data_IF_332198691895
#
_entry.id   IF_332198691895
#
_cell.length_a   1.000
_cell.length_b   1.000
_cell.length_c   1.000
_cell.angle_alpha   90.00
_cell.angle_beta   90.00
_cell.angle_gamma   90.00
#
_symmetry.space_group_name_H-M   'P 1'
#
loop_
_entity.id
_entity.type
_entity.pdbx_description
1 polymer ?
#
# COMPACT_ATOMS: atom_id res chain seq x y z
N UNK A 1 -22.03 -17.59 16.51
CA UNK A 1 -21.23 -16.47 17.23
C UNK A 1 -20.41 -16.35 15.82
N UNK A 2 -20.34 -16.86 15.08
CA UNK A 2 -19.64 -16.46 13.53
C UNK A 2 -20.18 -14.71 12.98
N UNK A 3 -21.13 -14.97 12.38
CA UNK A 3 -22.48 -14.62 11.73
C UNK A 3 -22.81 -12.97 12.47
N UNK A 4 -22.63 -12.53 14.11
CA UNK A 4 -22.13 -11.47 15.10
C UNK A 4 -20.90 -10.38 14.68
N UNK A 5 -19.75 -11.33 14.46
CA UNK A 5 -18.81 -10.86 14.38
C UNK A 5 -18.19 -10.37 12.94
N UNK A 6 -19.06 -11.40 11.64
CA UNK A 6 -18.60 -10.67 9.94
C UNK A 6 -19.96 -9.02 10.47
N UNK A 7 -20.96 -9.22 10.89
CA UNK A 7 -21.34 -8.29 10.52
C UNK A 7 -21.26 -6.93 11.22
N UNK A 8 -20.21 -7.18 12.45
CA UNK A 8 -19.41 -5.86 12.71
C UNK A 8 -18.45 -5.62 12.26
N UNK A 9 -17.25 -6.49 11.47
CA UNK A 9 -16.50 -6.26 10.67
C UNK A 9 -17.19 -5.35 9.76
N UNK A 10 -17.78 -6.35 9.07
CA UNK A 10 -18.76 -5.12 7.87
C UNK A 10 -19.69 -3.59 8.51
N UNK A 11 -19.88 -3.50 9.42
CA UNK A 11 -20.47 -2.31 9.43
C UNK A 11 -19.18 -1.08 10.19
N UNK A 12 -18.03 -1.89 10.76
CA UNK A 12 -16.91 -0.56 10.55
C UNK A 12 -16.52 -0.65 9.42
N UNK A 13 -16.09 -1.01 8.54
CA UNK A 13 -15.65 -0.82 7.61
C UNK A 13 -16.26 -0.02 6.67
N UNK A 14 -17.91 -0.26 6.62
CA UNK A 14 -18.74 1.04 6.11
C UNK A 14 -19.00 2.46 6.64
N UNK A 15 -18.69 2.14 8.20
CA UNK A 15 -18.77 3.36 8.67
C UNK A 15 -17.53 4.18 8.51
N UNK A 16 -16.05 3.51 8.76
CA UNK A 16 -14.89 4.20 7.73
C UNK A 16 -15.20 4.75 6.54
N UNK A 17 -15.51 4.28 5.75
CA UNK A 17 -15.95 4.56 4.04
C UNK A 17 -17.30 5.66 4.18
N UNK A 18 -18.26 6.03 5.10
CA UNK A 18 -19.10 6.79 5.17
C UNK A 18 -18.54 8.38 6.09
N UNK A 19 -17.44 7.86 7.04
CA UNK A 19 -16.98 9.04 7.75
C UNK A 19 -15.94 9.29 6.16
N UNK A 20 -15.50 9.17 5.39
CA UNK A 20 -14.81 9.62 4.65
C UNK A 20 -15.43 10.55 3.79
N UNK A 21 -17.05 10.12 3.16
CA UNK A 21 -17.50 11.12 2.47
C UNK A 21 -18.43 12.29 3.13
N UNK A 22 -18.43 11.93 4.84
CA UNK A 22 -18.87 13.34 5.48
C UNK A 22 -18.06 14.85 5.38
N UNK A 23 -16.50 14.26 4.93
CA UNK A 23 -15.57 15.35 4.61
C UNK A 23 -15.10 15.87 3.17
N UNK A 24 -16.18 15.35 2.78
CA UNK A 24 -16.03 15.48 1.08
C UNK A 24 -16.92 16.78 1.05
N UNK A 25 -16.77 18.15 1.65
CA UNK A 25 -17.56 18.89 0.55
C UNK A 25 -16.93 18.73 -1.34
N UNK A 26 -18.24 18.36 -1.88
CA UNK A 26 -17.62 18.43 -3.36
C UNK A 26 -16.54 19.52 -3.73
N UNK A 27 -15.14 18.61 -3.83
CA UNK A 27 -14.62 19.48 -4.48
C UNK A 27 -14.85 20.28 -5.86
N UNK A 28 -14.57 21.22 -5.92
CA UNK A 28 -14.81 21.68 -7.53
C UNK A 28 -13.49 21.36 -8.28
N UNK A 29 -14.00 21.17 -9.81
CA UNK A 29 -13.07 20.69 -10.63
C UNK A 29 -11.99 21.62 -11.03
N UNK A 30 -11.81 22.78 -10.11
CA UNK A 30 -10.69 23.57 -10.04
C UNK A 30 -9.44 22.67 -8.71
N UNK A 31 -10.32 22.45 -7.64
CA UNK A 31 -9.49 22.21 -6.78
C UNK A 31 -8.93 20.83 -6.78
N UNK A 32 -9.81 19.85 -7.07
CA UNK A 32 -9.77 18.63 -7.90
C UNK A 32 -8.01 18.49 -8.97
N UNK A 33 -8.06 19.19 -9.90
CA UNK A 33 -7.20 19.64 -10.58
C UNK A 33 -5.63 20.18 -10.22
N UNK A 34 -6.19 20.77 -8.96
CA UNK A 34 -4.73 21.54 -8.67
C UNK A 34 -4.31 20.23 -7.62
N UNK A 35 -4.72 19.28 -6.90
CA UNK A 35 -4.83 18.55 -6.00
C UNK A 35 -4.12 17.54 -6.83
N UNK A 36 -4.16 17.09 -8.08
CA UNK A 36 -3.69 16.05 -9.11
C UNK A 36 -2.29 16.50 -9.24
N UNK A 37 -2.20 17.97 -9.91
CA UNK A 37 -0.83 18.20 -10.02
C UNK A 37 0.11 18.17 -8.74
N UNK A 38 -0.20 18.77 -7.41
CA UNK A 38 -0.01 18.00 -6.19
C UNK A 38 0.61 16.63 -6.28
N UNK A 39 -0.22 16.02 -6.55
CA UNK A 39 0.02 14.13 -6.25
C UNK A 39 1.19 14.09 -7.46
N UNK A 40 0.73 14.65 -8.80
CA UNK A 40 1.48 14.47 -9.94
C UNK A 40 3.10 14.56 -9.58
N UNK A 41 3.36 15.84 -9.01
CA UNK A 41 4.86 16.09 -8.62
C UNK A 41 5.26 15.31 -7.22
N UNK A 42 4.44 14.52 -6.57
CA UNK A 42 4.97 13.54 -5.15
C UNK A 42 5.18 12.59 -5.72
N UNK A 43 4.22 11.94 -7.12
CA UNK A 43 4.88 10.45 -7.15
C UNK A 43 6.12 10.45 -8.30
N UNK A 44 6.38 11.88 -8.63
CA UNK A 44 7.98 12.08 -9.09
C UNK A 44 8.98 13.03 -8.20
N UNK A 45 8.83 12.79 -7.39
CA UNK A 45 9.42 13.13 -6.09
C UNK A 45 10.91 12.05 -5.58
N UNK A 46 12.02 12.84 -5.49
CA UNK A 46 13.18 11.87 -4.92
C UNK A 46 12.88 11.22 -4.27
N UNK A 47 11.82 11.12 -3.46
CA UNK A 47 11.64 10.21 -2.20
C UNK A 47 10.48 8.83 -2.83
N UNK A 48 10.26 9.08 -4.08
CA UNK A 48 9.29 8.41 -4.80
C UNK A 48 10.20 7.60 -5.25
N UNK A 49 10.82 8.26 -6.03
CA UNK A 49 12.13 7.72 -6.85
C UNK A 49 12.91 6.42 -5.44
N UNK A 50 13.62 7.00 -4.78
CA UNK A 50 14.33 6.55 -3.72
C UNK A 50 13.63 5.21 -3.29
N UNK A 51 12.77 5.48 -2.42
CA UNK A 51 11.56 4.38 -2.27
C UNK A 51 11.62 3.37 -3.76
N UNK A 52 11.62 3.54 -4.86
CA UNK A 52 11.17 2.59 -5.86
C UNK A 52 12.37 2.04 -5.98
N UNK A 53 13.27 2.44 -6.14
CA UNK A 53 14.89 2.23 -6.38
C UNK A 53 15.10 0.87 -5.53
N UNK A 54 14.76 1.53 -3.90
CA UNK A 54 15.10 0.10 -2.89
C UNK A 54 13.90 -0.74 -2.50
N UNK A 55 12.92 -0.51 -3.02
CA UNK A 55 11.38 -1.97 -3.44
C UNK A 55 12.70 -2.90 -4.10
N UNK A 56 12.82 -2.47 -5.34
CA UNK A 56 14.13 -3.42 -6.69
C UNK A 56 15.14 -4.07 -5.75
N UNK A 57 15.53 -3.52 -4.87
CA UNK A 57 17.23 -3.90 -4.01
C UNK A 57 16.73 -5.34 -2.78
N UNK A 58 14.93 -4.78 -2.28
CA UNK A 58 14.70 -6.42 -1.33
C UNK A 58 14.44 -7.48 -1.95
N UNK A 59 15.12 -8.22 -1.22
CA UNK A 59 15.67 -9.66 -1.51
C UNK A 59 14.42 -10.47 -0.05
N UNK A 60 14.01 -11.33 -0.29
CA UNK A 60 13.38 -12.33 0.28
C UNK A 60 14.15 -12.70 1.51
N UNK A 61 14.47 -13.06 3.02
CA UNK A 61 15.49 -13.92 3.34
C UNK A 61 15.31 -15.22 3.12
N UNK A 62 16.27 -16.10 3.52
CA UNK A 62 16.27 -17.71 4.08
C UNK A 62 15.39 -17.33 5.10
N UNK A 63 14.08 -18.65 5.57
CA UNK A 63 13.70 -18.94 6.68
C UNK A 63 14.87 -19.09 7.56
N UNK A 64 14.43 -18.69 9.04
CA UNK A 64 15.08 -18.49 10.15
C UNK A 64 15.30 -19.76 10.99
N UNK A 65 13.78 -20.42 11.12
CA UNK A 65 13.31 -21.44 11.68
C UNK A 65 12.06 -20.91 12.83
N UNK A 66 12.50 -19.50 13.02
CA UNK A 66 11.47 -18.76 14.22
C UNK A 66 10.20 -18.25 13.79
N UNK A 67 9.45 -19.30 13.75
CA UNK A 67 8.37 -19.26 13.23
C UNK A 67 7.04 -17.45 13.34
N UNK A 68 7.22 -16.79 14.21
CA UNK A 68 6.99 -15.50 14.09
C UNK A 68 7.39 -14.86 13.36
N UNK A 69 9.13 -14.80 12.83
CA UNK A 69 9.67 -13.68 12.22
C UNK A 69 9.73 -14.45 10.55
N UNK A 70 9.50 -15.81 10.40
CA UNK A 70 9.83 -16.30 8.88
C UNK A 70 7.70 -15.63 8.44
N UNK A 71 6.82 -15.66 9.47
CA UNK A 71 5.44 -15.43 9.22
C UNK A 71 4.93 -14.17 8.90
N UNK A 72 6.01 -13.53 9.41
CA UNK A 72 6.32 -11.73 9.40
C UNK A 72 7.32 -11.82 7.93
N UNK A 73 8.10 -12.51 7.57
CA UNK A 73 9.07 -12.01 6.42
C UNK A 73 8.48 -12.94 5.18
N UNK A 74 7.12 -13.39 5.21
CA UNK A 74 6.50 -14.31 4.57
C UNK A 74 5.43 -13.07 4.07
N UNK A 75 4.74 -12.52 4.89
CA UNK A 75 3.92 -11.63 4.35
C UNK A 75 4.47 -10.03 3.99
N UNK A 76 5.38 -9.75 4.97
CA UNK A 76 6.53 -8.61 4.29
C UNK A 76 6.38 -8.83 2.93
N UNK A 77 7.06 -10.03 2.19
CA UNK A 77 7.24 -10.14 0.77
C UNK A 77 6.01 -10.33 0.11
N UNK A 78 4.47 -10.82 0.37
CA UNK A 78 3.45 -10.73 -0.32
C UNK A 78 2.77 -8.93 -0.70
N UNK A 79 3.19 -8.67 0.58
CA UNK A 79 2.65 -7.16 0.38
C UNK A 79 3.82 -5.92 -0.40
N UNK A 80 5.31 -6.52 -0.63
CA UNK A 80 6.00 -5.74 -1.39
C UNK A 80 5.65 -6.09 -2.67
N UNK A 81 5.35 -7.22 -3.08
CA UNK A 81 4.72 -7.75 -4.54
C UNK A 81 3.40 -6.69 -4.78
N UNK A 82 2.59 -7.24 -3.91
CA UNK A 82 1.25 -6.49 -4.48
C UNK A 82 1.66 -4.94 -4.56
N UNK A 83 2.25 -4.35 -3.57
CA UNK A 83 2.88 -2.78 -3.75
C UNK A 83 3.23 -2.77 -5.04
N UNK A 84 3.99 -3.71 -5.53
CA UNK A 84 4.67 -3.33 -7.33
C UNK A 84 3.55 -3.16 -7.69
N UNK A 85 2.60 -4.00 -7.59
CA UNK A 85 1.67 -4.31 -8.85
C UNK A 85 0.45 -2.83 -8.72
N UNK A 86 0.52 -2.37 -7.68
CA UNK A 86 -0.37 -1.57 -7.44
C UNK A 86 0.25 0.15 -7.94
N UNK A 87 1.67 -0.22 -7.83
CA UNK A 87 2.44 1.09 -8.34
C UNK A 87 2.98 1.04 -9.93
N UNK A 88 2.49 -0.37 -10.46
CA UNK A 88 2.35 0.02 -11.87
C UNK A 88 0.81 0.26 -12.39
N UNK A 89 -0.14 -0.04 -11.80
CA UNK A 89 -1.54 -0.38 -12.32
C UNK A 89 -2.25 1.45 -11.88
N UNK A 90 -1.80 1.98 -10.60
CA UNK A 90 -2.02 3.61 -10.64
C UNK A 90 -1.38 4.26 -11.74
N UNK A 91 -0.44 4.33 -12.12
CA UNK A 91 0.35 5.36 -12.79
C UNK A 91 -0.64 5.22 -14.18
N UNK A 92 -0.98 3.40 -14.77
CA UNK A 92 -1.95 3.47 -16.00
C UNK A 92 -3.29 4.09 -16.05
N UNK A 93 -4.03 3.85 -14.52
CA UNK A 93 -5.33 4.48 -14.41
C UNK A 93 -5.11 6.05 -14.31
N UNK A 94 -4.07 6.78 -13.94
CA UNK A 94 -4.16 8.07 -13.84
C UNK A 94 -4.08 8.28 -15.53
N UNK A 95 -2.99 7.72 -16.42
CA UNK A 95 -3.57 8.30 -17.85
C UNK A 95 -4.27 7.69 -18.51
N UNK A 96 -5.68 6.70 -18.35
CA UNK A 96 -6.51 6.63 -18.75
C UNK A 96 -7.34 7.34 -18.55
N UNK A 97 -7.29 8.03 -17.03
CA UNK A 97 -8.66 8.98 -16.44
C UNK A 97 -8.31 10.47 -16.69
N UNK A 98 -7.16 10.83 -17.29
CA UNK A 98 -6.77 12.00 -17.16
C UNK A 98 -6.10 12.66 -18.77
N UNK A 99 -6.37 11.31 -19.57
CA UNK A 99 -5.50 11.28 -20.72
C UNK A 99 -4.20 12.39 -21.13
N UNK A 100 -3.26 11.65 -20.34
CA UNK A 100 -1.82 12.51 -20.24
C UNK A 100 -1.31 11.65 -19.00
N UNK A 101 0.21 10.71 -19.76
CA UNK A 101 0.70 10.12 -18.40
C UNK A 101 1.66 11.05 -17.65
N UNK A 102 1.67 10.10 -16.16
CA UNK A 102 2.33 11.17 -15.26
C UNK A 102 3.54 11.78 -15.52
N UNK A 103 4.15 11.89 -16.55
CA UNK A 103 5.32 12.52 -17.22
C UNK A 103 4.65 13.45 -18.33
N UNK A 104 3.62 14.23 -18.00
CA UNK A 104 2.69 15.12 -19.07
C UNK A 104 2.51 14.53 -20.62
N UNK A 105 2.68 13.38 -21.03
CA UNK A 105 2.76 12.50 -22.48
C UNK A 105 1.20 12.38 -22.31
N UNK A 106 0.62 13.48 -23.53
CA UNK A 106 -0.67 13.01 -24.08
C UNK A 106 -0.76 12.17 -24.17
N UNK A 107 -1.95 10.86 -23.99
CA UNK A 107 -2.96 9.68 -24.81
C UNK A 107 -4.22 9.83 -24.17
N UNK A 108 -4.72 10.45 -25.37
CA UNK A 108 -6.42 10.60 -25.63
C UNK A 108 -6.95 9.28 -26.12
N UNK A 109 -6.25 8.28 -26.18
CA UNK A 109 -6.72 7.16 -27.48
C UNK A 109 -7.20 5.96 -26.64
N UNK A 110 -6.46 6.19 -25.10
CA UNK A 110 -6.81 5.15 -24.12
C UNK A 110 -8.48 4.67 -23.51
N UNK A 111 -8.95 3.67 -23.02
CA UNK A 111 -10.39 4.00 -23.33
C UNK A 111 -10.36 3.98 -21.24
N UNK A 112 -11.25 5.00 -20.99
CA UNK A 112 -10.88 5.85 -19.30
C UNK A 112 -11.44 4.45 -18.58
N UNK A 113 -11.05 4.49 -17.70
CA UNK A 113 -11.55 3.59 -16.25
C UNK A 113 -12.61 3.87 -15.79
N UNK A 114 -13.77 3.03 -15.79
CA UNK A 114 -14.99 2.93 -15.26
C UNK A 114 -14.82 3.20 -13.77
N UNK A 115 -16.01 3.57 -12.78
CA UNK A 115 -15.92 3.88 -11.69
C UNK A 115 -15.74 2.47 -10.81
N UNK A 116 -16.13 1.62 -11.13
CA UNK A 116 -16.03 0.13 -10.55
C UNK A 116 -14.69 -0.11 -10.43
N UNK A 117 -13.54 0.16 -12.05
CA UNK A 117 -12.22 -0.23 -11.60
C UNK A 117 -11.76 0.74 -10.85
N UNK A 118 -11.81 1.82 -10.35
CA UNK A 118 -10.89 2.83 -9.74
C UNK A 118 -11.41 2.50 -8.29
N UNK A 119 -12.67 2.13 -7.76
CA UNK A 119 -12.78 1.62 -6.75
C UNK A 119 -12.63 0.34 -6.08
N UNK A 120 -12.89 -0.38 -6.98
CA UNK A 120 -12.21 -1.92 -6.82
C UNK A 120 -10.39 -2.03 -6.24
N UNK A 121 -10.13 -1.06 -7.51
CA UNK A 121 -8.14 -0.73 -6.79
C UNK A 121 -8.10 0.42 -5.66
N UNK A 122 -8.57 1.41 -5.06
CA UNK A 122 -9.16 1.77 -3.69
C UNK A 122 -9.01 1.15 -2.67
N UNK A 123 -10.46 -0.14 -2.97
CA UNK A 123 -10.15 -0.63 -1.98
C UNK A 123 -9.43 -1.87 -1.69
N UNK A 124 -8.55 -2.34 -2.87
CA UNK A 124 -7.44 -3.07 -2.52
C UNK A 124 -6.64 -2.46 -1.89
N UNK A 125 -6.04 -1.40 -2.16
CA UNK A 125 -5.28 -0.60 -1.84
C UNK A 125 -5.38 -0.16 -0.23
N UNK A 126 -6.30 0.10 0.32
CA UNK A 126 -6.90 0.12 1.58
C UNK A 126 -6.82 -1.21 2.44
N UNK A 127 -7.16 -2.15 1.63
CA UNK A 127 -6.82 -3.15 2.69
C UNK A 127 -5.03 -4.30 2.61
N UNK A 128 -4.86 -3.22 1.70
CA UNK A 128 -3.31 -3.56 1.69
C UNK A 128 -2.59 -2.80 2.65
N UNK A 129 -2.98 -1.62 3.27
CA UNK A 129 -3.11 -0.50 4.32
C UNK A 129 -2.87 -1.35 5.03
N UNK A 130 -4.24 -1.97 5.82
CA UNK A 130 -4.78 -2.92 7.02
C UNK A 130 -3.67 -3.65 7.22
N UNK A 131 -3.43 -4.49 6.21
CA UNK A 131 -2.71 -5.40 6.68
C UNK A 131 -1.24 -5.37 6.86
N UNK A 132 -0.23 -4.38 5.97
CA UNK A 132 0.72 -3.31 6.86
C UNK A 132 0.61 -3.06 8.05
N UNK A 133 -0.77 -2.43 8.85
CA UNK A 133 -0.50 -2.29 10.11
C UNK A 133 -0.62 -3.28 11.11
N UNK A 134 -1.70 -3.98 10.84
CA UNK A 134 -1.30 -5.77 11.31
C UNK A 134 0.07 -6.19 11.76
N UNK A 135 0.80 -6.24 10.10
CA UNK A 135 1.74 -6.73 10.34
C UNK A 135 3.14 -5.87 11.20
N UNK A 136 3.20 -4.47 11.33
CA UNK A 136 3.38 -4.00 11.55
C UNK A 136 3.64 -4.56 13.25
N UNK A 137 2.00 -4.53 13.83
CA UNK A 137 2.07 -4.96 15.22
C UNK A 137 2.42 -6.29 15.54
N UNK A 138 3.16 -7.04 14.08
CA UNK A 138 3.19 -8.33 14.86
C UNK A 138 4.94 -8.44 15.08
N UNK A 139 5.87 -7.02 14.30
CA UNK A 139 6.98 -7.09 14.88
C UNK A 139 7.81 -6.94 15.74
N UNK A 140 6.76 -6.43 17.31
CA UNK A 140 6.79 -6.94 18.35
C UNK A 140 7.69 -8.11 19.11
N UNK A 141 5.88 -9.12 18.33
CA UNK A 141 6.20 -10.74 19.14
C UNK A 141 7.76 -11.39 18.30
N UNK A 142 7.58 -10.81 16.84
CA UNK A 142 8.87 -11.45 16.64
C UNK A 142 10.09 -10.74 16.68
N UNK A 143 10.05 -9.74 17.36
CA UNK A 143 11.15 -9.45 18.06
C UNK A 143 11.41 -10.20 19.20
N UNK A 144 10.35 -10.05 19.89
CA UNK A 144 10.85 -10.84 21.59
C UNK A 144 10.96 -12.49 21.38
N UNK A 145 10.52 -12.90 19.91
CA UNK A 145 10.62 -14.20 19.73
C UNK A 145 12.15 -14.54 19.14
N UNK A 146 12.93 -13.37 18.56
CA UNK A 146 14.33 -13.89 18.01
C UNK A 146 15.39 -13.32 19.29
N UNK A 147 14.72 -12.43 20.39
CA UNK A 147 15.87 -12.48 21.74
C UNK A 147 16.37 -13.74 22.39
N UNK A 148 14.82 -14.77 22.08
CA UNK A 148 14.77 -15.82 22.85
C UNK A 148 15.23 -17.44 22.23
N UNK A 149 15.59 -16.76 20.65
CA UNK A 149 16.32 -17.44 19.60
C UNK A 149 17.67 -18.48 20.01
N UNK A 150 18.13 -19.62 19.67
CA UNK A 150 19.14 -20.10 19.89
C UNK A 150 20.50 -19.63 18.90
N UNK A 151 21.47 -19.52 19.54
CA UNK A 151 22.83 -18.88 18.56
C UNK A 151 22.84 -19.21 17.03
N UNK A 152 22.18 -20.13 16.21
CA UNK A 152 22.28 -20.53 15.40
C UNK A 152 20.95 -19.98 14.49
N UNK A 153 19.82 -19.28 14.88
CA UNK A 153 18.66 -18.84 14.60
C UNK A 153 18.89 -17.52 14.37
N UNK A 154 19.68 -16.77 15.48
CA UNK A 154 19.00 -15.57 15.59
C UNK A 154 19.74 -14.59 14.52
N UNK A 155 21.15 -14.97 14.22
CA UNK A 155 21.33 -14.05 12.67
C UNK A 155 20.92 -14.37 11.42
N UNK A 156 19.95 -15.36 11.48
CA UNK A 156 18.93 -15.50 10.35
C UNK A 156 17.66 -14.61 10.72
N UNK A 157 17.21 -14.75 11.68
CA UNK A 157 15.93 -14.21 12.29
C UNK A 157 16.41 -12.44 12.17
N UNK A 158 17.29 -12.16 12.70
CA UNK A 158 17.54 -10.76 12.63
C UNK A 158 17.46 -10.19 10.90
N UNK A 159 18.13 -10.72 10.49
CA UNK A 159 18.03 -10.74 8.36
C UNK A 159 16.41 -10.42 8.23
N UNK A 160 15.80 -11.39 8.98
CA UNK A 160 14.18 -11.22 8.20
C UNK A 160 13.44 -10.66 8.69
N UNK A 161 13.83 -10.26 10.20
CA UNK A 161 13.21 -9.03 10.92
C UNK A 161 13.90 -8.09 10.11
N UNK A 162 14.60 -7.31 9.80
CA UNK A 162 15.09 -6.26 9.04
C UNK A 162 14.37 -6.25 8.45
N UNK A 163 14.75 -7.47 7.28
CA UNK A 163 13.53 -7.44 5.73
C UNK A 163 12.36 -6.85 5.93
N UNK A 164 12.03 -7.39 6.84
CA UNK A 164 10.45 -7.33 6.86
C UNK A 164 10.15 -5.81 7.90
N UNK A 165 10.73 -5.22 8.61
CA UNK A 165 10.96 -3.51 8.97
C UNK A 165 11.13 -2.45 7.63
N UNK A 166 11.96 -2.95 6.81
CA UNK A 166 12.42 -2.30 5.73
C UNK A 166 11.18 -1.96 5.06
N UNK A 167 10.69 -3.35 4.67
CA UNK A 167 9.24 -3.35 3.55
C UNK A 167 8.17 -2.78 4.07
N UNK A 168 8.04 -3.25 5.58
CA UNK A 168 7.04 -2.33 6.16
C UNK A 168 6.63 -0.98 5.81
N UNK A 169 8.00 -0.37 6.17
CA UNK A 169 8.87 1.07 6.20
C UNK A 169 8.35 2.00 4.75
N UNK A 170 8.92 0.89 3.73
CA UNK A 170 8.71 1.25 2.30
C UNK A 170 7.38 1.49 1.99
N UNK A 171 6.65 0.41 1.98
CA UNK A 171 5.39 -0.21 1.35
C UNK A 171 4.21 0.97 2.02
N UNK A 172 4.09 1.24 3.15
CA UNK A 172 2.55 1.79 3.53
C UNK A 172 2.59 3.51 3.43
N UNK A 173 4.33 4.68 2.91
CA UNK A 173 3.73 5.54 2.55
C UNK A 173 3.51 5.48 1.35
N UNK A 174 4.12 4.64 0.29
CA UNK A 174 4.13 4.37 -1.04
C UNK A 174 2.26 3.80 -1.22
N UNK A 175 1.66 3.08 -0.75
CA UNK A 175 0.44 3.04 -0.58
C UNK A 175 -0.73 4.30 0.19
N UNK A 176 -0.59 4.89 0.85
CA UNK A 176 -0.73 5.77 0.70
C UNK A 176 -0.65 7.18 0.01
N UNK A 177 0.43 7.10 -1.09
CA UNK A 177 0.13 7.68 -2.09
C UNK A 177 -0.63 7.45 -2.93
N UNK A 178 -0.10 6.11 -3.16
CA UNK A 178 -1.56 5.60 -4.20
C UNK A 178 -2.82 5.52 -3.76
N UNK A 179 -3.08 5.01 -2.96
CA UNK A 179 -4.76 6.15 -2.28
C UNK A 179 -5.11 7.23 -2.35
N UNK A 180 -4.18 8.17 -1.88
CA UNK A 180 -4.23 9.51 -2.95
C UNK A 180 -4.87 10.24 -4.07
N UNK A 181 -3.77 9.20 -4.99
CA UNK A 181 -4.18 9.64 -6.28
C UNK A 181 -5.50 8.59 -6.74
N UNK A 182 -5.87 7.75 -6.49
CA UNK A 182 -6.82 6.70 -7.13
C UNK A 182 -8.24 7.72 -6.26
N UNK A 183 -8.38 8.19 -5.62
CA UNK A 183 -9.24 8.87 -4.64
C UNK A 183 -9.49 10.15 -5.30
N UNK A 184 -8.38 10.81 -5.69
CA UNK A 184 -8.70 12.18 -6.71
C UNK A 184 -9.24 11.97 -7.87
N UNK A 185 -9.10 10.49 -8.56
CA UNK A 185 -9.49 9.81 -10.47
C UNK A 185 -10.93 9.79 -10.04
N UNK A 186 -11.51 9.04 -8.85
CA UNK A 186 -12.77 8.96 -8.00
C UNK A 186 -13.88 9.91 -8.28
N UNK A 187 -13.31 11.13 -7.98
CA UNK A 187 -14.34 12.48 -7.11
C UNK A 187 -14.05 13.53 -8.68
#
# INVERSE_FOLDING_TARGET
MLSRMFYKIVLSLSLILVMQQNTFAQKTKDELKAEREVLKAEMKSKDAEDRKAKFEKLTEPKTSGISSVDGLATNSTKMLVSTKEINAIVPEMYKRTVGESVDGVADVTVKKPTLAELTDLGLNIATQIKAVSDASASVTTASADLKSAGMMQAPKGAKSLNFSKDVLGLVLPELNLNLKVVNNLIA
#
